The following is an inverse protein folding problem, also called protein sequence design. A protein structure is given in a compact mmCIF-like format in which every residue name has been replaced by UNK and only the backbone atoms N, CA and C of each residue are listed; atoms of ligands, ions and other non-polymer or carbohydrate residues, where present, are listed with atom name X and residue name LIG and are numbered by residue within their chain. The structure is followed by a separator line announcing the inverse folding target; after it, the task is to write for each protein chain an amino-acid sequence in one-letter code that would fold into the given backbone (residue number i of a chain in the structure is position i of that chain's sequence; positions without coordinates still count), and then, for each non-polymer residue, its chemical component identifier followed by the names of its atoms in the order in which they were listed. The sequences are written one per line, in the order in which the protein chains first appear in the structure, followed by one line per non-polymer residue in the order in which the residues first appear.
data_IF_660354283153
#
_entry.id   IF_660354283153
#
_cell.length_a   1.000
_cell.length_b   1.000
_cell.length_c   1.000
_cell.angle_alpha   90.00
_cell.angle_beta   90.00
_cell.angle_gamma   90.00
#
_symmetry.space_group_name_H-M   'P 1'
#
loop_
_entity.id
_entity.type
_entity.pdbx_description
1 polymer ?
#
# COMPACT_ATOMS: atom_id res chain seq x y z
N UNK A 1 17.01 -7.38 -16.22
CA UNK A 1 15.93 -7.34 -17.67
C UNK A 1 15.61 -5.43 -17.35
N UNK A 2 15.17 -4.60 -18.31
CA UNK A 2 14.73 -2.88 -18.10
C UNK A 2 13.23 -3.15 -18.42
N UNK A 3 12.51 -3.52 -18.82
CA UNK A 3 11.16 -3.73 -18.42
C UNK A 3 10.28 -5.18 -18.53
N UNK A 4 9.11 -5.22 -18.03
CA UNK A 4 8.19 -6.30 -18.40
C UNK A 4 6.90 -5.66 -18.81
N UNK A 5 6.36 -6.22 -20.22
CA UNK A 5 5.51 -5.81 -21.02
C UNK A 5 4.32 -6.65 -20.57
N UNK A 6 2.96 -6.35 -20.21
CA UNK A 6 1.87 -7.12 -20.26
C UNK A 6 1.47 -6.68 -21.25
N UNK A 7 0.36 -7.76 -21.86
CA UNK A 7 -0.80 -7.55 -22.52
C UNK A 7 -1.28 -8.65 -23.28
N UNK A 8 -2.09 -8.18 -24.18
CA UNK A 8 -2.63 -8.50 -24.98
C UNK A 8 -1.91 -9.61 -26.06
N UNK A 9 -1.61 -10.21 -26.99
CA UNK A 9 -0.90 -10.26 -28.08
C UNK A 9 -0.48 -9.65 -29.64
N UNK A 10 -2.24 -9.43 -29.52
CA UNK A 10 -2.64 -8.30 -30.54
C UNK A 10 -2.33 -7.29 -30.38
N UNK A 11 -2.68 -6.86 -29.08
CA UNK A 11 -1.97 -5.26 -28.10
C UNK A 11 -0.71 -5.21 -28.48
N UNK A 12 0.44 -6.44 -27.78
CA UNK A 12 1.77 -6.67 -28.03
C UNK A 12 2.78 -6.18 -29.06
N UNK A 13 1.93 -7.00 -29.85
CA UNK A 13 2.41 -7.27 -31.40
C UNK A 13 2.82 -5.59 -32.12
N UNK A 14 1.01 -5.38 -32.37
CA UNK A 14 0.93 -3.32 -32.38
C UNK A 14 1.41 -2.83 -32.52
N UNK A 15 2.08 -2.78 -30.72
CA UNK A 15 3.18 -1.64 -29.90
C UNK A 15 4.74 -2.21 -30.77
N UNK A 16 4.80 -3.25 -30.59
CA UNK A 16 6.01 -3.28 -31.17
C UNK A 16 6.21 -3.19 -33.01
N UNK A 17 5.06 -3.32 -33.73
CA UNK A 17 5.57 -2.86 -35.11
C UNK A 17 5.31 -1.53 -35.06
N UNK A 18 4.90 -0.68 -34.09
CA UNK A 18 5.06 0.97 -34.07
C UNK A 18 6.49 1.48 -33.46
N UNK A 19 7.11 0.49 -33.19
CA UNK A 19 8.34 0.55 -32.17
C UNK A 19 8.70 1.01 -31.33
N UNK A 20 6.83 1.40 -30.46
CA UNK A 20 7.22 1.75 -29.29
C UNK A 20 6.44 0.92 -27.90
N UNK A 21 6.83 -0.69 -27.88
CA UNK A 21 7.55 -1.07 -26.67
C UNK A 21 8.25 -1.48 -26.59
N UNK A 22 8.54 -1.09 -25.13
CA UNK A 22 9.82 -0.87 -24.54
C UNK A 22 10.34 -2.48 -24.23
N UNK A 23 12.31 -2.44 -24.28
CA UNK A 23 12.95 -3.54 -24.28
C UNK A 23 12.59 -4.38 -23.19
N UNK A 24 11.88 -5.36 -23.23
CA UNK A 24 11.53 -6.19 -21.70
C UNK A 24 11.76 -7.54 -22.75
N UNK A 25 10.72 -8.18 -21.58
CA UNK A 25 10.20 -9.37 -21.69
C UNK A 25 8.69 -8.86 -21.95
N UNK A 26 8.53 -9.64 -23.24
CA UNK A 26 6.69 -9.59 -23.57
C UNK A 26 6.33 -10.84 -22.51
N UNK A 27 5.12 -10.94 -22.05
CA UNK A 27 4.34 -11.86 -21.35
C UNK A 27 2.47 -11.53 -21.40
N UNK A 28 2.12 -12.74 -21.82
CA UNK A 28 0.57 -12.38 -22.17
C UNK A 28 0.32 -13.52 -21.36
N UNK A 29 -1.19 -14.06 -21.24
CA UNK A 29 -2.19 -15.01 -20.19
C UNK A 29 -1.68 -16.29 -20.87
N UNK A 30 -1.21 -17.33 -22.08
CA UNK A 30 -1.16 -18.03 -22.79
C UNK A 30 0.47 -18.43 -22.19
N UNK A 31 1.49 -17.39 -22.50
CA UNK A 31 2.59 -17.96 -21.74
C UNK A 31 2.64 -18.00 -20.16
N UNK A 32 1.54 -17.40 -19.66
CA UNK A 32 1.88 -17.18 -18.03
C UNK A 32 1.48 -19.27 -17.83
N UNK A 33 0.22 -19.19 -18.39
CA UNK A 33 -0.48 -20.52 -18.38
C UNK A 33 0.54 -21.45 -18.24
N UNK A 34 1.22 -21.48 -19.69
CA UNK A 34 2.31 -22.54 -19.92
C UNK A 34 3.78 -22.20 -18.94
N UNK A 35 3.90 -21.69 -18.26
CA UNK A 35 4.75 -21.69 -17.16
C UNK A 35 4.13 -21.90 -16.32
N UNK A 36 2.90 -22.18 -15.90
CA UNK A 36 2.29 -22.15 -14.63
C UNK A 36 2.29 -24.03 -14.50
N UNK A 37 1.52 -24.49 -15.54
CA UNK A 37 1.54 -26.22 -15.95
C UNK A 37 2.60 -26.46 -15.95
N UNK A 38 3.89 -25.88 -16.08
CA UNK A 38 5.64 -26.33 -16.22
C UNK A 38 5.67 -27.24 -17.38
N UNK A 39 6.30 -28.18 -17.69
CA UNK A 39 6.29 -28.93 -19.21
C UNK A 39 6.46 -30.55 -18.44
N UNK A 40 5.23 -31.29 -18.43
CA UNK A 40 5.17 -32.54 -17.93
C UNK A 40 5.48 -33.82 -18.67
N UNK A 41 5.73 -33.04 -20.07
CA UNK A 41 6.74 -34.14 -21.24
C UNK A 41 8.10 -34.14 -20.72
N UNK A 42 8.66 -32.79 -20.43
CA UNK A 42 10.33 -33.33 -20.00
C UNK A 42 10.39 -33.35 -18.39
N UNK A 43 9.30 -33.81 -17.52
CA UNK A 43 9.79 -33.58 -16.54
C UNK A 43 9.49 -32.49 -15.51
N UNK A 44 9.22 -31.39 -16.02
CA UNK A 44 9.54 -30.21 -14.92
C UNK A 44 8.17 -30.10 -14.36
N UNK A 45 8.78 -29.87 -12.65
CA UNK A 45 7.18 -29.47 -11.97
C UNK A 45 6.93 -28.25 -12.12
N UNK A 46 5.32 -27.81 -11.71
CA UNK A 46 5.00 -27.02 -11.73
C UNK A 46 5.19 -25.76 -11.31
N UNK A 47 5.40 -24.44 -11.38
CA UNK A 47 5.72 -23.17 -10.45
C UNK A 47 5.02 -23.14 -9.25
N UNK A 48 5.50 -23.46 -8.00
CA UNK A 48 4.91 -22.74 -6.57
C UNK A 48 5.09 -21.10 -6.75
N UNK A 49 6.21 -20.44 -7.29
CA UNK A 49 6.52 -19.20 -6.94
C UNK A 49 6.54 -18.39 -8.52
N UNK A 50 6.59 -17.53 -8.37
CA UNK A 50 6.92 -16.70 -9.77
C UNK A 50 7.27 -15.53 -9.63
N UNK A 51 8.47 -15.08 -9.94
CA UNK A 51 9.22 -13.76 -9.50
C UNK A 51 9.55 -12.74 -11.38
N UNK A 52 8.86 -11.65 -11.57
CA UNK A 52 9.02 -11.09 -12.43
C UNK A 52 9.22 -9.97 -12.02
N UNK A 53 11.11 -9.35 -12.08
CA UNK A 53 11.66 -8.68 -11.98
C UNK A 53 11.90 -7.53 -13.17
N UNK A 54 11.70 -6.39 -13.24
CA UNK A 54 12.25 -5.50 -13.80
C UNK A 54 12.77 -3.99 -13.20
N UNK A 55 14.06 -3.57 -13.76
CA UNK A 55 14.20 -2.53 -13.16
C UNK A 55 13.79 -1.49 -13.40
N UNK A 56 12.98 -1.47 -14.93
CA UNK A 56 12.64 0.24 -14.87
C UNK A 56 11.51 0.19 -14.48
N UNK A 57 10.49 -0.79 -15.54
CA UNK A 57 9.15 -0.94 -15.38
C UNK A 57 7.96 -1.99 -15.50
N UNK A 58 7.46 -2.16 -14.90
CA UNK A 58 6.11 -3.25 -15.57
C UNK A 58 5.34 -2.27 -16.40
N UNK A 59 5.19 -2.40 -18.04
CA UNK A 59 3.92 -1.76 -18.94
C UNK A 59 2.46 -2.87 -18.91
N UNK A 60 1.60 -1.92 -18.76
CA UNK A 60 0.76 -2.87 -19.03
C UNK A 60 0.05 -2.02 -20.55
N UNK A 61 -0.54 -2.93 -21.40
CA UNK A 61 -0.63 -2.57 -23.11
C UNK A 61 -2.49 -3.37 -22.99
N UNK A 62 -3.24 -2.58 -23.46
CA UNK A 62 -4.74 -2.89 -24.04
C UNK A 62 -5.24 -3.97 -22.57
N UNK A 63 -6.21 -4.61 -22.43
CA UNK A 63 -6.73 -5.29 -21.73
C UNK A 63 -6.02 -6.57 -21.13
N UNK A 64 -5.20 -6.97 -20.39
CA UNK A 64 -4.99 -8.10 -19.50
C UNK A 64 -5.20 -8.91 -18.34
N UNK A 65 -5.62 -10.07 -18.41
CA UNK A 65 -6.05 -10.86 -17.42
C UNK A 65 -4.37 -11.89 -16.99
N UNK A 66 -3.65 -11.27 -16.41
CA UNK A 66 -2.58 -12.09 -15.62
C UNK A 66 -3.29 -12.88 -14.69
N UNK A 67 -3.88 -13.78 -14.67
CA UNK A 67 -4.75 -15.11 -14.12
C UNK A 67 -3.78 -16.64 -13.79
N UNK A 68 -3.28 -16.28 -12.30
CA UNK A 68 -2.88 -17.70 -11.89
C UNK A 68 -3.39 -18.46 -11.15
N UNK A 69 -4.59 -18.76 -11.21
CA UNK A 69 -5.85 -19.61 -10.87
C UNK A 69 -5.63 -20.58 -11.90
N UNK A 70 -5.83 -22.05 -11.40
CA UNK A 70 -5.76 -23.08 -12.35
C UNK A 70 -7.34 -22.96 -12.98
N UNK A 71 -7.71 -23.10 -14.18
CA UNK A 71 -9.22 -22.76 -15.04
C UNK A 71 -9.53 -23.76 -14.18
N UNK A 72 -9.43 -25.40 -14.13
CA UNK A 72 -10.06 -26.44 -13.31
C UNK A 72 -10.58 -26.02 -12.24
N UNK A 73 -9.88 -25.54 -11.27
CA UNK A 73 -10.21 -25.47 -9.94
C UNK A 73 -10.93 -24.08 -9.39
N UNK A 74 -9.72 -23.27 -10.16
CA UNK A 74 -10.49 -22.10 -9.55
C UNK A 74 -9.57 -21.51 -8.39
N UNK A 75 -8.61 -22.30 -7.78
CA UNK A 75 -7.58 -22.08 -7.06
C UNK A 75 -6.30 -21.23 -7.74
N UNK A 76 -5.42 -20.82 -7.15
CA UNK A 76 -4.26 -20.40 -7.69
C UNK A 76 -3.33 -21.22 -7.83
N UNK A 77 -3.04 -21.40 -9.25
CA UNK A 77 -1.77 -22.37 -8.99
C UNK A 77 -0.11 -21.84 -8.46
N UNK A 78 -0.16 -20.74 -8.04
CA UNK A 78 1.09 -20.08 -7.84
C UNK A 78 0.53 -20.15 -5.89
N UNK A 79 1.71 -20.41 -5.10
CA UNK A 79 1.34 -19.67 -4.01
C UNK A 79 1.81 -18.57 -4.05
N UNK A 80 3.04 -18.19 -4.63
CA UNK A 80 3.27 -16.34 -4.27
C UNK A 80 3.70 -16.62 -5.84
N UNK A 81 2.93 -14.70 -6.07
CA UNK A 81 3.62 -13.85 -7.38
C UNK A 81 4.36 -13.05 -6.93
N UNK A 82 5.86 -13.08 -7.06
CA UNK A 82 6.46 -11.47 -6.79
C UNK A 82 6.51 -10.43 -7.96
N UNK A 83 6.18 -9.09 -7.92
CA UNK A 83 6.84 -8.33 -8.85
C UNK A 83 7.23 -7.12 -8.01
N UNK A 84 8.79 -7.79 -8.97
CA UNK A 84 9.81 -6.70 -8.44
C UNK A 84 10.15 -5.66 -9.67
N UNK A 85 9.34 -4.63 -9.25
CA UNK A 85 9.61 -3.37 -10.81
C UNK A 85 9.20 -2.59 -9.34
N UNK A 86 9.64 -0.91 -9.62
CA UNK A 86 9.69 0.26 -8.95
C UNK A 86 8.18 0.78 -9.88
N UNK A 87 7.89 0.39 -11.33
CA UNK A 87 6.64 1.04 -11.27
C UNK A 87 5.84 0.36 -12.40
N UNK A 88 4.49 0.83 -11.79
CA UNK A 88 3.43 0.07 -13.30
C UNK A 88 3.02 0.90 -14.11
N UNK A 89 3.39 0.95 -15.79
CA UNK A 89 2.68 2.19 -15.81
C UNK A 89 1.08 1.44 -17.43
N UNK A 90 0.11 1.86 -17.13
CA UNK A 90 -1.03 1.71 -17.99
C UNK A 90 -1.39 2.44 -19.14
N UNK A 91 -0.91 1.75 -20.34
CA UNK A 91 -1.46 2.13 -21.54
C UNK A 91 -2.69 1.81 -21.86
N UNK A 92 -3.90 1.91 -21.25
CA UNK A 92 -4.73 1.08 -21.34
C UNK A 92 -6.20 2.46 -21.53
N UNK A 93 -6.69 1.88 -22.69
CA UNK A 93 -8.16 2.43 -22.63
C UNK A 93 -9.34 3.25 -21.18
N UNK A 94 -9.80 3.96 -21.40
CA UNK A 94 -11.00 3.95 -20.00
C UNK A 94 -12.15 2.76 -19.95
N UNK A 95 -12.28 2.61 -20.37
CA UNK A 95 -13.53 1.37 -20.39
C UNK A 95 -12.17 -0.05 -20.14
N UNK A 96 -11.28 -0.07 -20.34
CA UNK A 96 -10.34 -1.48 -20.12
C UNK A 96 -9.85 -1.92 -18.64
N UNK A 97 -10.49 -3.16 -18.13
CA UNK A 97 -9.66 -3.29 -16.58
C UNK A 97 -8.60 -4.31 -17.25
N UNK A 98 -7.70 -3.86 -16.17
CA UNK A 98 -6.17 -5.09 -15.80
C UNK A 98 -6.53 -5.68 -15.18
N UNK A 99 -6.19 -6.81 -14.82
CA UNK A 99 -6.90 -8.13 -13.77
C UNK A 99 -5.41 -8.86 -13.02
N UNK A 100 -4.99 -8.52 -12.29
CA UNK A 100 -3.73 -9.51 -12.15
C UNK A 100 -4.59 -10.40 -10.47
N UNK A 101 -4.39 -11.59 -10.75
CA UNK A 101 -5.28 -12.85 -9.29
C UNK A 101 -3.96 -13.24 -9.23
N UNK A 102 -3.91 -13.66 -7.81
CA UNK A 102 -2.56 -14.08 -6.64
C UNK A 102 -3.10 -14.53 -5.48
N UNK A 103 -2.94 -15.92 -5.48
CA UNK A 103 -3.02 -15.77 -4.02
C UNK A 103 -2.68 -14.72 -2.67
N UNK A 104 -1.33 -14.90 -2.90
CA UNK A 104 -0.23 -13.78 -2.47
C UNK A 104 0.53 -13.23 -3.15
N UNK A 105 0.49 -12.11 -3.24
CA UNK A 105 1.26 -11.01 -4.58
C UNK A 105 2.12 -10.32 -3.67
N UNK A 106 3.43 -10.59 -3.58
CA UNK A 106 4.36 -9.86 -3.29
C UNK A 106 5.08 -8.80 -4.20
N UNK A 107 4.90 -7.47 -3.93
CA UNK A 107 5.31 -6.26 -4.81
C UNK A 107 6.68 -5.56 -3.89
N UNK A 108 7.75 -5.93 -4.47
CA UNK A 108 9.27 -5.96 -3.94
C UNK A 108 9.28 -4.12 -4.35
N UNK A 109 8.82 -3.80 -5.50
CA UNK A 109 9.31 -1.95 -5.53
C UNK A 109 10.67 -2.23 -5.91
N UNK A 110 11.08 -1.03 -5.52
CA UNK A 110 12.66 -0.57 -6.14
C UNK A 110 13.91 -1.39 -5.58
N UNK A 111 14.64 -1.11 -6.69
CA UNK A 111 15.87 -2.85 -5.64
C UNK A 111 17.38 -1.45 -5.49
N UNK A 112 18.75 -1.89 -5.03
CA UNK A 112 19.85 -0.92 -4.95
C UNK A 112 20.43 -0.77 -6.39
N UNK A 113 21.14 0.95 -6.62
CA UNK A 113 21.46 0.37 -7.76
C UNK A 113 23.23 0.19 -7.58
N UNK A 114 23.45 0.12 -6.50
CA UNK A 114 24.75 0.12 -5.91
C UNK A 114 25.03 -1.44 -5.33
N UNK A 115 26.29 -1.41 -5.87
CA UNK A 115 26.85 -3.04 -5.43
C UNK A 115 27.57 -2.72 -4.13
N UNK A 116 28.38 -1.44 -3.77
CA UNK A 116 28.25 -0.73 -2.15
C UNK A 116 26.86 -0.97 -1.20
N UNK A 117 27.22 -1.83 -0.50
CA UNK A 117 26.32 -2.73 0.76
C UNK A 117 25.84 -1.03 1.42
N UNK A 118 26.66 0.12 1.53
CA UNK A 118 26.05 1.35 2.55
C UNK A 118 25.68 2.59 1.26
N UNK A 119 25.59 2.09 0.32
CA UNK A 119 24.92 3.17 -0.72
C UNK A 119 23.18 2.67 -0.78
N UNK A 120 22.21 3.14 -0.10
CA UNK A 120 21.18 3.05 0.53
C UNK A 120 19.70 3.85 -0.72
N UNK A 121 21.05 4.18 -2.49
CA UNK A 121 19.85 4.96 -3.37
C UNK A 121 18.98 3.90 -3.58
N UNK A 122 18.00 4.06 -3.79
CA UNK A 122 16.40 3.42 -4.60
C UNK A 122 16.47 4.06 -6.06
N UNK A 123 16.77 2.65 -6.85
CA UNK A 123 16.28 2.63 -8.43
C UNK A 123 15.56 3.96 -8.76
N UNK A 124 15.24 4.72 -9.70
CA UNK A 124 14.30 4.83 -10.17
C UNK A 124 13.36 4.42 -11.18
N UNK A 125 12.11 4.55 -10.62
CA UNK A 125 11.17 4.16 -12.22
C UNK A 125 11.59 4.88 -13.25
N UNK A 126 11.28 3.83 -14.09
CA UNK A 126 11.38 4.49 -15.79
C UNK A 126 10.84 5.53 -16.14
N UNK A 127 11.43 5.97 -17.02
CA UNK A 127 10.44 7.03 -17.64
C UNK A 127 9.13 6.53 -18.17
N UNK A 128 7.92 6.89 -17.99
CA UNK A 128 6.66 6.65 -18.82
C UNK A 128 6.95 7.18 -19.99
N UNK A 129 6.15 6.46 -21.17
CA UNK A 129 5.75 7.28 -22.30
C UNK A 129 3.89 7.90 -22.04
N UNK A 130 5.03 9.23 -21.47
CA UNK A 130 3.76 10.09 -20.62
C UNK A 130 2.63 10.48 -21.88
N UNK A 131 2.97 10.87 -22.80
CA UNK A 131 1.71 11.23 -24.04
C UNK A 131 0.60 10.11 -24.13
N UNK A 132 1.28 8.85 -23.97
CA UNK A 132 0.56 7.11 -24.27
C UNK A 132 -0.36 7.09 -22.85
N UNK A 133 0.00 7.54 -21.62
CA UNK A 133 -0.46 7.26 -20.17
C UNK A 133 -2.33 7.23 -20.50
N UNK A 134 -2.92 5.65 -20.26
CA UNK A 134 -4.10 5.80 -20.05
C UNK A 134 -4.90 6.33 -19.15
N UNK A 135 -6.53 5.61 -18.96
CA UNK A 135 -7.23 6.18 -18.39
C UNK A 135 -8.01 4.48 -17.68
N UNK A 136 -7.60 3.48 -17.73
CA UNK A 136 -8.35 2.31 -17.54
C UNK A 136 -8.25 1.92 -16.22
N UNK A 137 -8.65 0.74 -15.34
CA UNK A 137 -8.68 0.40 -14.28
C UNK A 137 -7.41 -0.54 -14.38
N UNK A 138 -6.57 -0.97 -12.92
CA UNK A 138 -6.25 -1.51 -12.78
C UNK A 138 -7.08 -2.58 -10.97
N UNK A 139 -6.77 -3.60 -11.39
CA UNK A 139 -7.10 -4.76 -10.73
C UNK A 139 -6.05 -5.63 -10.02
N UNK A 140 -6.01 -5.49 -8.66
CA UNK A 140 -4.68 -6.54 -7.82
C UNK A 140 -5.81 -6.85 -7.07
N UNK A 141 -6.10 -8.65 -7.59
CA UNK A 141 -6.93 -9.43 -6.76
C UNK A 141 -6.20 -10.71 -5.75
N UNK A 142 -6.44 -10.34 -4.55
CA UNK A 142 -5.33 -11.48 -4.03
C UNK A 142 -6.15 -12.17 -2.48
N UNK A 143 -5.56 -12.99 -1.97
CA UNK A 143 -5.91 -13.26 -0.87
C UNK A 143 -5.02 -12.47 0.32
N UNK A 144 -3.73 -12.34 -0.13
CA UNK A 144 -2.79 -11.24 1.09
C UNK A 144 -2.07 -10.59 -0.27
N UNK A 145 -1.60 -9.58 0.22
CA UNK A 145 -1.12 -8.20 -0.66
C UNK A 145 0.00 -7.91 0.48
N UNK A 146 1.04 -8.19 0.09
CA UNK A 146 2.72 -7.68 0.50
C UNK A 146 3.15 -6.64 0.05
N UNK A 147 3.34 -5.65 0.47
CA UNK A 147 4.08 -4.45 0.08
C UNK A 147 5.39 -4.64 0.86
N UNK A 148 6.12 -5.57 0.37
CA UNK A 148 8.08 -5.40 0.82
C UNK A 148 8.67 -6.26 0.04
N UNK A 149 9.93 -6.49 0.79
CA UNK A 149 10.45 -7.06 -0.02
C UNK A 149 10.33 -8.69 -0.53
N UNK A 150 11.18 -9.28 -1.65
CA UNK A 150 10.52 -10.56 -1.98
C UNK A 150 11.06 -11.20 -0.82
N UNK A 151 10.59 -12.47 -0.82
CA UNK A 151 11.01 -13.59 0.27
C UNK A 151 12.54 -14.56 -0.24
N UNK A 152 12.89 -14.52 1.11
CA UNK A 152 14.54 -15.11 1.02
C UNK A 152 15.67 -14.25 0.62
N UNK A 153 14.89 -12.83 0.34
CA UNK A 153 16.04 -12.09 -0.34
C UNK A 153 16.68 -11.60 1.24
N UNK A 154 18.08 -10.88 1.14
CA UNK A 154 18.44 -10.24 2.10
C UNK A 154 17.78 -8.77 2.65
N UNK A 155 16.94 -8.66 3.38
CA UNK A 155 16.76 -7.24 3.62
C UNK A 155 17.59 -6.18 3.90
N UNK A 156 17.90 -5.40 2.86
CA UNK A 156 18.73 -4.16 2.95
C UNK A 156 17.58 -3.14 4.00
N UNK A 157 17.59 -2.30 5.21
CA UNK A 157 16.58 -1.61 5.89
C UNK A 157 17.19 -0.36 4.99
N UNK A 158 17.74 0.27 4.27
CA UNK A 158 18.81 0.88 4.04
C UNK A 158 17.97 1.47 2.26
N UNK A 159 17.85 0.96 1.87
CA UNK A 159 16.78 1.07 0.23
C UNK A 159 15.23 0.85 0.60
N UNK A 160 15.06 2.12 0.48
CA UNK A 160 13.32 2.27 0.35
C UNK A 160 12.70 1.23 -0.68
N UNK A 161 12.05 0.48 -0.53
CA UNK A 161 11.07 0.14 -1.79
C UNK A 161 9.94 1.04 -2.33
N UNK A 162 10.57 1.62 -2.95
CA UNK A 162 9.70 2.67 -4.02
C UNK A 162 8.41 1.46 -4.81
N UNK A 163 7.28 2.83 -5.04
CA UNK A 163 6.56 1.65 -5.73
C UNK A 163 5.19 3.05 -6.24
N UNK A 164 5.36 2.85 -7.60
CA UNK A 164 4.66 3.79 -8.43
C UNK A 164 3.87 3.31 -9.25
N UNK A 165 2.24 3.47 -9.47
CA UNK A 165 1.33 3.14 -10.65
C UNK A 165 1.45 4.80 -11.53
N UNK A 166 0.98 4.53 -12.80
CA UNK A 166 0.64 5.50 -13.74
C UNK A 166 -0.43 5.22 -14.53
N UNK A 167 -0.94 6.02 -15.41
CA UNK A 167 -2.03 5.98 -16.56
C UNK A 167 -3.20 4.55 -16.08
N UNK A 168 -3.51 4.78 -14.96
CA UNK A 168 -4.97 4.43 -14.63
C UNK A 168 -5.88 5.56 -13.87
N UNK A 169 -6.92 5.73 -14.10
CA UNK A 169 -8.28 6.52 -13.82
C UNK A 169 -8.17 5.83 -12.38
N UNK A 170 -7.98 4.41 -11.55
CA UNK A 170 -8.17 4.16 -10.17
C UNK A 170 -7.27 2.84 -10.50
N UNK A 171 -6.64 2.69 -8.95
CA UNK A 171 -6.50 1.41 -8.89
C UNK A 171 -6.92 0.54 -7.85
N UNK A 172 -7.48 -0.94 -7.86
CA UNK A 172 -8.31 -1.42 -6.43
C UNK A 172 -7.20 -2.80 -6.24
N UNK A 173 -7.32 -2.81 -5.37
CA UNK A 173 -6.38 -3.84 -4.24
C UNK A 173 -7.61 -4.64 -3.58
N UNK A 174 -7.71 -5.75 -3.64
CA UNK A 174 -8.66 -6.76 -3.15
C UNK A 174 -8.12 -7.60 -2.46
N UNK A 175 -7.71 -7.29 -1.66
CA UNK A 175 -7.18 -8.73 -0.35
C UNK A 175 -7.99 -9.20 0.25
N UNK A 176 -9.00 -10.59 0.07
CA UNK A 176 -9.47 -11.61 1.00
C UNK A 176 -9.23 -11.34 2.32
N UNK A 177 -7.88 -11.61 2.47
CA UNK A 177 -7.34 -11.66 4.31
C UNK A 177 -6.65 -10.65 4.34
N UNK A 178 -5.37 -10.13 4.02
CA UNK A 178 -5.15 -9.17 4.33
C UNK A 178 -3.74 -8.05 3.63
N UNK A 179 -3.86 -6.87 3.72
CA UNK A 179 -2.85 -5.86 2.85
C UNK A 179 -1.75 -5.66 4.33
N UNK A 180 -0.40 -6.13 4.00
CA UNK A 180 0.98 -6.07 4.93
C UNK A 180 1.65 -4.86 4.28
N UNK A 181 2.24 -4.44 4.87
CA UNK A 181 3.83 -3.59 4.20
C UNK A 181 5.02 -4.02 5.45
N UNK A 182 6.06 -4.13 4.64
CA UNK A 182 7.48 -4.38 5.21
C UNK A 182 8.56 -3.70 4.77
N UNK A 183 9.61 -3.39 5.61
CA UNK A 183 10.34 -2.01 5.20
C UNK A 183 10.33 -1.04 5.00
N UNK A 184 10.61 0.01 4.51
CA UNK A 184 10.13 1.49 4.14
C UNK A 184 9.85 1.31 2.69
N UNK A 185 9.08 2.25 2.22
CA UNK A 185 8.90 2.68 0.92
C UNK A 185 7.99 3.43 1.25
N UNK A 186 7.28 3.98 -0.91
CA UNK A 186 6.57 4.21 -0.88
C UNK A 186 4.90 3.60 -1.89
N UNK A 187 4.52 4.04 -1.85
CA UNK A 187 3.12 3.45 -2.46
C UNK A 187 2.62 4.67 -3.24
N UNK A 188 2.89 5.34 -4.83
CA UNK A 188 2.15 6.23 -5.50
C UNK A 188 1.79 5.97 -6.62
N UNK A 189 0.18 6.48 -6.98
CA UNK A 189 -0.60 6.48 -7.49
C UNK A 189 -1.45 7.63 -8.19
N UNK A 190 -1.05 7.43 -9.63
CA UNK A 190 -0.97 8.43 -10.69
C UNK A 190 -2.25 8.20 -12.03
N UNK A 191 -2.61 9.05 -12.26
CA UNK A 191 -3.23 9.11 -13.60
C UNK A 191 -2.38 10.08 -14.31
N UNK A 192 -1.70 11.37 -14.22
CA UNK A 192 -1.02 11.68 -15.26
C UNK A 192 0.21 11.77 -14.28
N UNK A 193 1.02 12.53 -15.33
CA UNK A 193 2.22 13.41 -15.23
C UNK A 193 2.02 14.78 -15.56
N UNK A 194 2.29 15.60 -15.38
CA UNK A 194 2.27 17.06 -15.71
C UNK A 194 3.78 17.05 -16.22
N UNK A 195 4.00 18.67 -15.93
CA UNK A 195 4.86 19.74 -16.03
C UNK A 195 5.72 18.96 -15.14
N UNK A 196 7.26 19.17 -15.15
CA UNK A 196 8.53 19.88 -14.28
C UNK A 196 8.06 21.09 -13.40
N UNK A 197 8.20 21.15 -12.07
CA UNK A 197 8.21 22.68 -11.49
C UNK A 197 9.59 22.79 -10.29
N UNK A 198 10.51 22.92 -10.52
CA UNK A 198 11.24 23.83 -10.00
C UNK A 198 10.92 24.07 -8.53
N UNK A 199 11.57 22.92 -7.53
CA UNK A 199 11.80 22.18 -6.33
C UNK A 199 11.04 21.76 -5.88
N UNK A 200 10.35 21.39 -6.40
CA UNK A 200 8.35 20.21 -6.45
C UNK A 200 8.73 19.33 -7.07
N UNK A 201 9.51 19.24 -8.48
CA UNK A 201 9.64 17.88 -9.17
C UNK A 201 8.11 17.92 -10.17
N UNK A 202 8.18 16.26 -10.90
CA UNK A 202 7.15 16.41 -11.73
C UNK A 202 5.63 16.46 -10.89
N UNK A 203 4.64 17.25 -11.78
CA UNK A 203 3.46 16.98 -10.93
C UNK A 203 2.66 16.26 -11.55
N UNK A 204 1.88 15.40 -10.00
CA UNK A 204 1.18 14.25 -10.81
C UNK A 204 -0.18 14.76 -10.35
N UNK A 205 -1.67 14.09 -11.01
CA UNK A 205 -2.79 14.47 -11.18
C UNK A 205 -3.46 13.34 -11.06
N UNK A 206 -4.95 12.88 -10.62
CA UNK A 206 -5.53 11.57 -10.68
C UNK A 206 -5.56 10.17 -10.29
N UNK A 207 -6.23 9.30 -10.69
CA UNK A 207 -6.01 8.47 -9.79
C UNK A 207 -5.99 7.89 -8.94
N UNK A 208 -7.00 7.43 -8.68
CA UNK A 208 -7.92 7.18 -7.29
C UNK A 208 -7.52 5.44 -6.78
N UNK A 209 -7.16 5.31 -5.30
CA UNK A 209 -7.20 4.11 -5.12
C UNK A 209 -7.75 3.65 -4.02
N UNK A 210 -8.30 2.32 -4.18
CA UNK A 210 -9.09 1.50 -3.53
C UNK A 210 -8.49 0.30 -3.24
N UNK A 211 -8.50 0.37 -2.01
CA UNK A 211 -8.11 -0.85 -0.87
C UNK A 211 -9.08 -1.70 -0.04
N UNK A 212 -9.78 -2.84 -0.69
CA UNK A 212 -10.21 -3.55 -0.38
C UNK A 212 -10.00 -4.57 0.42
N UNK A 213 -9.75 -4.55 2.25
CA UNK A 213 -8.88 -5.46 2.68
C UNK A 213 -9.60 -5.24 4.14
N UNK A 214 -9.91 -6.69 4.89
CA UNK A 214 -10.33 -7.04 6.50
C UNK A 214 -9.23 -6.19 7.36
N UNK A 215 -8.12 -6.70 7.07
CA UNK A 215 -6.64 -6.08 7.50
C UNK A 215 -5.90 -5.43 6.55
N UNK A 216 -5.69 -4.18 7.52
CA UNK A 216 -4.14 -3.63 6.89
C UNK A 216 -3.34 -3.36 8.18
N UNK A 217 -1.97 -3.59 8.18
CA UNK A 217 -1.21 -4.02 8.81
C UNK A 217 0.16 -4.03 8.58
N UNK A 218 1.63 -3.65 9.45
CA UNK A 218 2.66 -3.59 8.83
C UNK A 218 3.68 -4.50 9.87
N UNK A 219 5.26 -4.79 9.37
CA UNK A 219 5.93 -5.52 9.56
C UNK A 219 6.43 -4.91 10.72
N UNK A 220 7.29 -5.38 12.01
CA UNK A 220 8.14 -4.59 12.99
C UNK A 220 8.77 -3.15 12.51
N UNK A 221 8.89 -2.44 12.99
CA UNK A 221 9.71 -1.05 12.54
C UNK A 221 9.54 -0.54 10.98
N UNK A 222 8.50 -0.98 10.16
CA UNK A 222 8.06 -0.78 8.28
C UNK A 222 7.49 0.43 8.85
N UNK A 223 8.11 1.39 7.21
CA UNK A 223 7.30 2.70 7.00
C UNK A 223 6.65 2.66 5.65
N UNK A 224 5.77 3.01 5.88
CA UNK A 224 4.63 2.85 4.10
C UNK A 224 4.59 4.43 4.08
N UNK A 225 4.76 5.01 3.20
CA UNK A 225 3.69 6.50 2.28
C UNK A 225 3.21 5.74 1.57
N UNK A 226 2.03 6.26 1.42
CA UNK A 226 0.52 6.16 0.15
C UNK A 226 0.10 7.33 0.27
N UNK A 227 0.15 7.19 -1.24
CA UNK A 227 -0.03 8.79 -1.96
C UNK A 227 -0.71 8.40 -3.12
N UNK A 228 -2.07 9.02 -3.38
CA UNK A 228 -2.61 9.17 -4.73
C UNK A 228 -3.01 10.55 -4.48
N UNK A 229 -3.24 10.75 -6.44
CA UNK A 229 -4.08 12.08 -6.63
C UNK A 229 -4.91 12.41 -6.93
N UNK A 230 -6.04 10.79 -7.02
CA UNK A 230 -7.33 11.49 -6.64
C UNK A 230 -7.63 11.02 -5.08
N UNK A 231 -8.61 10.20 -4.90
CA UNK A 231 -9.02 9.78 -3.52
C UNK A 231 -8.94 8.56 -3.05
N UNK A 232 -8.52 8.00 -2.03
CA UNK A 232 -8.06 7.41 -1.01
C UNK A 232 -9.36 6.45 -0.37
N UNK A 233 -9.61 5.32 -0.85
CA UNK A 233 -11.07 4.33 -0.01
C UNK A 233 -10.05 3.43 0.60
N UNK A 234 -10.04 3.35 2.07
CA UNK A 234 -9.88 1.74 2.73
C UNK A 234 -11.17 1.29 3.00
N UNK A 235 -11.85 0.10 2.67
CA UNK A 235 -13.07 -0.41 3.21
C UNK A 235 -12.81 -2.05 2.91
N UNK A 236 -13.12 -2.78 4.01
CA UNK A 236 -13.26 -4.04 4.20
C UNK A 236 -13.46 -4.45 5.83
N UNK A 237 -14.74 -5.40 6.22
CA UNK A 237 -14.84 -5.74 7.29
C UNK A 237 -14.39 -6.65 8.09
N UNK A 238 -13.05 -6.26 9.33
CA UNK A 238 -12.26 -7.35 9.94
C UNK A 238 -12.26 -6.88 11.27
N UNK A 239 -11.64 -7.73 11.78
CA UNK A 239 -10.84 -7.46 13.15
C UNK A 239 -9.82 -7.66 13.44
N UNK A 240 -8.52 -6.17 13.62
CA UNK A 240 -7.42 -5.99 14.14
C UNK A 240 -7.10 -7.10 15.04
N UNK A 241 -6.86 -8.75 14.20
CA UNK A 241 -6.35 -9.98 15.32
C UNK A 241 -4.93 -10.13 15.18
N UNK A 242 -3.99 -10.26 16.05
CA UNK A 242 -2.88 -10.84 15.78
C UNK A 242 -1.74 -10.73 15.64
N UNK A 243 -1.69 -9.25 14.68
CA UNK A 243 -0.40 -8.22 15.03
C UNK A 243 0.20 -7.72 15.80
N UNK A 244 1.13 -8.18 16.41
CA UNK A 244 2.14 -7.70 17.28
C UNK A 244 3.29 -7.46 17.56
N UNK A 245 3.44 -7.07 15.80
CA UNK A 245 4.73 -6.85 14.94
C UNK A 245 4.37 -5.03 15.84
N UNK A 246 5.90 -4.66 16.17
CA UNK A 246 5.82 -3.00 17.21
C UNK A 246 6.05 -2.22 15.91
N UNK A 247 5.99 -0.79 16.15
CA UNK A 247 6.25 0.08 15.43
C UNK A 247 6.16 0.63 13.96
N UNK A 248 4.97 0.06 13.43
CA UNK A 248 4.58 -0.04 12.14
C UNK A 248 4.19 1.59 11.96
N UNK A 249 4.64 2.61 10.31
CA UNK A 249 4.22 3.52 10.28
C UNK A 249 3.71 3.65 9.11
N UNK A 250 2.57 3.95 8.86
CA UNK A 250 1.27 4.08 7.58
C UNK A 250 1.11 6.01 7.16
N UNK A 251 2.00 6.58 6.13
CA UNK A 251 1.46 7.72 6.32
C UNK A 251 0.31 7.61 4.90
N UNK A 252 -0.71 8.46 4.96
CA UNK A 252 -1.74 8.20 4.08
C UNK A 252 -2.02 9.69 3.14
N UNK A 253 -1.72 9.78 2.34
CA UNK A 253 -2.39 11.60 0.94
C UNK A 253 -2.53 11.44 0.10
N UNK A 254 -4.35 11.95 0.23
CA UNK A 254 -5.12 11.82 -1.21
C UNK A 254 -5.83 12.86 -1.47
N UNK A 255 -6.25 12.83 -2.16
CA UNK A 255 -7.63 14.41 -2.40
C UNK A 255 -8.76 13.99 -1.06
N UNK A 256 -9.51 13.00 -0.74
CA UNK A 256 -10.09 12.92 0.10
C UNK A 256 -9.45 11.19 1.10
N UNK A 257 -9.85 10.86 2.05
CA UNK A 257 -9.56 9.70 3.02
C UNK A 257 -11.24 9.01 3.53
N UNK A 258 -10.89 7.76 2.97
CA UNK A 258 -12.12 7.47 3.64
C UNK A 258 -11.46 6.11 4.36
N UNK A 259 -11.86 5.88 5.50
CA UNK A 259 -10.96 4.81 6.54
C UNK A 259 -12.19 3.52 7.01
N UNK A 260 -12.70 2.90 6.52
CA UNK A 260 -13.65 1.88 7.05
C UNK A 260 -13.29 0.17 6.64
N UNK A 261 -12.17 -0.24 7.81
CA UNK A 261 -11.21 -0.67 7.76
C UNK A 261 -10.74 -1.00 8.95
N UNK A 262 -10.16 -2.40 9.61
CA UNK A 262 -9.33 -2.79 10.22
C UNK A 262 -8.26 -2.13 10.16
N UNK A 263 -7.24 -1.67 11.30
CA UNK A 263 -5.78 -0.98 10.65
C UNK A 263 -4.73 -1.61 12.43
N UNK A 264 -4.14 -2.46 12.01
CA UNK A 264 -3.21 -3.02 13.12
C UNK A 264 -1.97 -2.49 13.01
N UNK A 265 -1.62 -1.01 13.90
CA UNK A 265 -0.41 -0.80 13.92
C UNK A 265 0.57 -0.74 15.23
N UNK A 266 0.34 -1.63 16.22
CA UNK A 266 0.88 -2.05 17.07
C UNK A 266 2.08 -0.93 17.74
N UNK A 267 1.82 -0.43 18.83
CA UNK A 267 2.57 0.95 19.17
C UNK A 267 3.41 1.70 18.13
N UNK A 268 2.44 1.88 16.80
CA UNK A 268 3.05 2.70 15.64
C UNK A 268 2.43 3.88 15.58
N UNK A 269 2.47 4.17 13.73
CA UNK A 269 1.83 5.29 13.79
C UNK A 269 1.15 5.30 12.68
N UNK A 270 0.04 6.18 12.58
CA UNK A 270 -0.97 6.44 11.28
C UNK A 270 -1.21 8.12 11.35
N UNK A 271 -0.60 8.41 10.00
CA UNK A 271 -1.16 9.92 9.80
C UNK A 271 -2.13 9.88 8.61
N UNK A 272 -2.77 10.43 8.47
CA UNK A 272 -3.71 10.55 7.74
C UNK A 272 -4.45 11.96 6.74
N UNK A 273 -3.77 12.63 5.45
CA UNK A 273 -4.00 13.98 5.49
C UNK A 273 -4.39 13.58 4.20
N UNK A 274 -5.42 14.62 4.19
CA UNK A 274 -6.51 14.98 2.91
C UNK A 274 -6.56 16.47 2.45
N UNK A 275 -6.55 16.63 1.33
CA UNK A 275 -6.61 18.10 0.79
C UNK A 275 -8.05 18.40 1.29
N UNK A 276 -8.95 17.48 1.07
CA UNK A 276 -10.65 17.89 1.48
C UNK A 276 -10.71 17.06 3.19
N UNK A 277 -11.58 15.78 2.64
CA UNK A 277 -12.21 15.40 3.95
C UNK A 277 -11.44 14.06 4.36
N UNK A 278 -11.15 13.90 5.88
CA UNK A 278 -11.22 12.48 6.42
C UNK A 278 -12.12 11.82 6.85
N UNK A 279 -12.44 11.11 6.82
CA UNK A 279 -13.72 9.86 6.95
C UNK A 279 -13.38 9.06 7.76
N UNK A 280 -13.44 8.51 9.00
CA UNK A 280 -13.58 7.12 9.44
C UNK A 280 -14.87 6.46 9.69
N UNK A 281 -15.37 5.53 8.95
CA UNK A 281 -16.38 5.08 8.58
C UNK A 281 -16.61 3.84 10.01
N UNK A 282 -18.30 3.30 9.85
CA UNK A 282 -18.33 2.43 11.11
C UNK A 282 -17.64 0.97 11.18
N UNK A 283 -17.06 0.75 10.25
CA UNK A 283 -15.94 -0.38 10.40
C UNK A 283 -14.46 0.38 10.62
N UNK A 284 -14.37 1.26 10.63
CA UNK A 284 -13.04 1.94 10.94
C UNK A 284 -12.67 1.10 12.14
N UNK A 285 -11.18 0.32 12.50
CA UNK A 285 -10.98 -0.07 13.36
C UNK A 285 -9.39 -0.18 13.76
N UNK A 286 -8.98 1.01 14.22
CA UNK A 286 -7.43 1.52 13.97
C UNK A 286 -6.95 1.18 15.25
N UNK A 287 -6.21 0.23 15.62
CA UNK A 287 -5.87 0.01 16.90
C UNK A 287 -3.99 0.08 16.84
N UNK A 288 -3.61 0.97 17.73
CA UNK A 288 -2.04 1.40 17.58
C UNK A 288 -1.91 1.45 19.69
N UNK A 289 -2.51 0.68 20.19
CA UNK A 289 -2.44 0.00 21.06
C UNK A 289 -0.85 -0.71 21.89
N UNK A 290 -0.67 -0.15 23.08
CA UNK A 290 1.04 -1.03 23.60
C UNK A 290 0.63 -2.50 23.51
N UNK A 291 1.47 -3.33 23.19
CA UNK A 291 1.62 -4.79 23.58
C UNK A 291 2.02 -5.03 24.83
N UNK A 292 2.08 -6.21 25.23
CA UNK A 292 2.54 -6.97 26.54
C UNK A 292 3.20 -7.89 25.76
N UNK A 293 4.39 -7.89 25.64
CA UNK A 293 5.91 -8.63 25.47
C UNK A 293 6.05 -9.52 26.35
N UNK A 294 5.84 -10.86 26.09
CA UNK A 294 6.46 -11.80 27.18
C UNK A 294 7.92 -12.53 26.98
N UNK A 295 8.81 -12.25 27.99
CA UNK A 295 9.68 -12.67 27.66
C UNK A 295 9.88 -13.77 28.49
N UNK A 296 10.85 -14.63 28.50
CA UNK A 296 10.89 -16.06 29.28
C UNK A 296 11.02 -15.87 30.84
N UNK A 297 11.14 -14.67 31.30
CA UNK A 297 11.26 -14.19 32.56
C UNK A 297 10.23 -13.66 33.14
N UNK A 298 10.05 -12.70 32.12
CA UNK A 298 9.58 -11.04 32.41
C UNK A 298 8.92 -10.78 31.44
N UNK A 299 7.69 -9.89 31.73
CA UNK A 299 6.76 -9.09 30.58
C UNK A 299 7.22 -7.67 30.56
N UNK A 300 7.28 -7.28 29.36
CA UNK A 300 7.52 -6.17 29.03
C UNK A 300 6.41 -5.17 28.43
N UNK A 301 6.18 -4.09 28.63
CA UNK A 301 5.69 -3.45 27.63
C UNK A 301 5.73 -2.15 27.33
N UNK A 302 4.84 -2.40 26.14
CA UNK A 302 5.21 -1.12 25.03
C UNK A 302 4.23 -0.17 24.96
N UNK A 303 4.79 1.39 24.68
CA UNK A 303 3.96 2.74 24.55
C UNK A 303 2.46 2.47 23.24
N UNK A 304 1.57 2.65 23.74
CA UNK A 304 0.42 3.48 22.97
C UNK A 304 1.17 3.90 21.40
N UNK A 305 0.58 3.85 20.47
CA UNK A 305 1.12 4.38 19.35
C UNK A 305 0.44 5.76 18.96
N UNK A 306 0.62 6.28 18.11
CA UNK A 306 -0.02 7.86 17.44
C UNK A 306 -0.50 7.60 16.19
N UNK A 307 -1.87 8.79 16.15
CA UNK A 307 -2.85 8.67 15.19
C UNK A 307 -2.72 10.43 14.72
N UNK A 308 -2.67 10.47 13.75
CA UNK A 308 -2.55 12.05 13.18
C UNK A 308 -4.04 12.07 11.85
N UNK A 309 -5.56 12.86 12.09
CA UNK A 309 -6.10 12.97 11.25
C UNK A 309 -5.86 14.10 10.85
N UNK A 310 -5.67 14.65 9.55
CA UNK A 310 -5.70 16.20 9.27
C UNK A 310 -6.30 16.31 7.95
N UNK A 311 -7.53 17.39 7.75
CA UNK A 311 -7.98 17.52 6.58
C UNK A 311 -7.60 19.04 6.50
N UNK A 312 -7.14 19.37 5.15
CA UNK A 312 -6.40 20.85 4.84
C UNK A 312 -7.51 22.12 4.23
N UNK A 313 -8.66 20.99 3.91
CA UNK A 313 -9.81 22.29 3.19
C UNK A 313 -11.19 21.71 3.57
N UNK A 314 -11.32 20.32 4.35
CA UNK A 314 -12.65 19.80 4.29
C UNK A 314 -12.15 19.24 6.25
N UNK A 315 -12.79 18.33 6.33
CA UNK A 315 -13.75 18.00 7.47
C UNK A 315 -12.88 16.54 8.53
N UNK A 316 -12.84 16.20 9.38
CA UNK A 316 -12.63 15.44 10.19
C UNK A 316 -13.69 14.63 10.78
N UNK A 317 -14.34 13.75 10.01
CA UNK A 317 -15.52 12.87 10.57
C UNK A 317 -15.54 11.44 10.94
N UNK A 318 -15.68 11.12 11.96
CA UNK A 318 -15.54 9.47 12.17
C UNK A 318 -17.44 9.23 13.14
N UNK A 319 -17.54 7.99 12.55
CA UNK A 319 -18.88 7.42 12.39
C UNK A 319 -18.85 6.76 13.66
N UNK A 320 -20.32 6.73 14.51
CA UNK A 320 -19.92 6.17 15.90
C UNK A 320 -19.98 5.06 16.11
N UNK A 321 -19.52 4.01 15.00
CA UNK A 321 -19.62 3.08 14.77
C UNK A 321 -17.77 2.62 14.63
N UNK A 322 -17.04 3.81 14.42
CA UNK A 322 -15.81 3.60 14.51
C UNK A 322 -14.64 3.01 15.85
N UNK A 323 -13.24 3.19 15.88
CA UNK A 323 -12.81 3.29 17.58
C UNK A 323 -11.90 3.47 16.78
N UNK A 324 -10.82 3.88 18.04
CA UNK A 324 -9.34 4.44 18.10
C UNK A 324 -8.76 4.22 18.77
N UNK A 325 -8.37 2.91 19.30
CA UNK A 325 -7.36 2.03 19.95
C UNK A 325 -5.51 2.61 20.34
N UNK A 326 -5.20 4.03 21.15
CA UNK A 326 -3.76 4.65 21.80
C UNK A 326 -3.82 4.19 23.36
N UNK A 327 -3.98 2.89 23.04
CA UNK A 327 -4.37 2.85 24.89
C UNK A 327 -2.79 1.52 25.04
N UNK A 328 -2.32 1.86 26.72
CA UNK A 328 -0.78 1.10 27.12
C UNK A 328 -1.76 0.54 28.63
N UNK A 329 -0.68 -0.82 28.54
CA UNK A 329 -0.87 -1.27 29.95
C UNK A 329 0.72 -1.02 30.36
N UNK A 330 0.48 -0.75 31.81
CA UNK A 330 2.09 -0.23 32.81
C UNK A 330 2.97 0.70 31.50
N UNK A 331 2.23 1.37 30.72
CA UNK A 331 2.90 2.47 30.10
C UNK A 331 2.46 3.67 29.63
N UNK A 332 2.73 4.65 28.87
CA UNK A 332 1.95 5.79 28.79
C UNK A 332 1.42 5.41 27.25
N UNK A 333 0.13 5.42 27.21
CA UNK A 333 -1.01 5.87 25.87
C UNK A 333 -0.51 6.85 25.14
N UNK A 334 -0.42 6.33 23.41
CA UNK A 334 -0.32 7.28 22.82
C UNK A 334 -1.11 8.79 22.55
N UNK A 335 -1.10 9.18 21.53
CA UNK A 335 -1.86 10.25 20.88
C UNK A 335 -2.89 10.40 20.19
N UNK A 336 -4.12 10.87 20.09
CA UNK A 336 -5.07 11.28 18.92
C UNK A 336 -4.74 12.90 18.80
N UNK A 337 -4.44 13.03 17.18
CA UNK A 337 -4.50 14.47 17.28
C UNK A 337 -5.46 14.37 15.68
N UNK A 338 -6.43 15.47 15.71
CA UNK A 338 -7.68 15.78 14.70
C UNK A 338 -6.97 17.61 14.35
N UNK A 339 -7.12 17.44 12.57
CA UNK A 339 -6.64 18.99 12.58
C UNK A 339 -7.98 18.94 11.42
N UNK A 340 -8.55 19.75 11.45
CA UNK A 340 -9.46 20.61 10.49
C UNK A 340 -9.26 21.83 10.17
N UNK A 341 -8.29 22.61 8.80
CA UNK A 341 -8.53 23.84 9.00
C UNK A 341 -8.85 24.35 7.73
N UNK A 342 -9.85 23.72 6.91
CA UNK A 342 -10.65 24.86 6.21
C UNK A 342 -11.37 26.40 6.60
N UNK A 343 -11.38 27.20 6.22
CA UNK A 343 -12.03 28.02 6.26
C UNK A 343 -13.29 28.15 6.27
N UNK A 344 -14.08 27.75 5.38
CA UNK A 344 -15.49 27.51 5.42
C UNK A 344 -15.83 26.00 5.23
N UNK A 345 -14.69 24.95 5.62
CA UNK A 345 -15.05 23.56 6.48
C UNK A 345 -14.55 23.95 8.07
N UNK A 346 -13.75 22.43 8.31
CA UNK A 346 -12.96 22.52 9.59
C UNK A 346 -13.76 21.56 10.44
N UNK A 347 -14.77 21.08 10.70
CA UNK A 347 -15.59 20.57 11.37
C UNK A 347 -14.75 19.14 11.86
N UNK A 348 -14.92 18.95 13.25
CA UNK A 348 -13.90 17.74 13.79
C UNK A 348 -15.12 17.23 14.26
N UNK A 349 -15.76 15.88 13.90
CA UNK A 349 -17.14 15.38 14.82
C UNK A 349 -16.47 13.52 14.75
N UNK A 350 -15.66 13.29 16.02
CA UNK A 350 -15.16 12.20 16.12
C UNK A 350 -16.63 11.11 16.87
N UNK A 351 -17.36 10.64 16.29
CA UNK A 351 -18.64 10.12 17.25
C UNK A 351 -18.23 8.99 17.45
N UNK A 352 -17.23 7.81 17.22
CA UNK A 352 -16.85 7.01 17.38
C UNK A 352 -15.70 6.96 18.67
N UNK A 353 -15.52 5.45 19.04
CA UNK A 353 -15.17 5.14 20.46
C UNK A 353 -13.71 5.72 20.20
N UNK A 354 -12.80 6.35 21.36
CA UNK A 354 -11.74 7.10 21.57
C UNK A 354 -11.02 5.93 22.57
N UNK A 355 -9.69 5.00 22.54
CA UNK A 355 -9.41 4.88 23.93
C UNK A 355 -8.21 4.97 23.86
N UNK A 356 -6.92 6.12 24.70
CA UNK A 356 -6.47 6.19 25.27
C UNK A 356 -5.75 6.21 26.73
N UNK A 357 -6.60 4.82 27.55
CA UNK A 357 -6.10 4.57 28.70
C UNK A 357 -4.62 4.35 29.09
N UNK A 358 -4.25 4.94 30.12
CA UNK A 358 -2.29 4.57 30.65
C UNK A 358 -2.95 3.61 32.03
N UNK A 359 -2.00 2.37 32.06
CA UNK A 359 -1.99 2.22 33.43
C UNK A 359 -0.81 2.34 33.92
N UNK A 360 -0.44 2.81 34.47
CA UNK A 360 1.15 2.95 35.40
C UNK A 360 0.92 3.63 36.66
N UNK A 361 2.02 2.05 37.36
CA UNK A 361 1.82 2.43 38.73
C UNK A 361 2.39 3.73 38.97
N UNK A 362 1.68 4.61 39.67
CA UNK A 362 1.47 5.68 39.64
C UNK A 362 2.71 6.40 40.77
N UNK A 363 3.85 6.41 40.46
CA UNK A 363 4.76 7.54 41.64
C UNK A 363 4.69 9.33 40.67
N UNK A 364 3.21 9.76 41.14
CA UNK A 364 3.45 11.07 40.60
C UNK A 364 3.01 11.79 38.74
N UNK A 365 2.00 12.34 38.48
CA UNK A 365 1.98 13.19 37.59
C UNK A 365 1.14 14.30 37.54
N UNK A 366 1.89 15.55 37.53
CA UNK A 366 0.93 16.67 38.38
C UNK A 366 0.63 17.25 36.68
N UNK A 367 -0.82 16.87 36.69
CA UNK A 367 -1.60 18.46 35.28
C UNK A 367 -1.45 19.40 35.46
N UNK A 368 -1.04 19.96 34.53
CA UNK A 368 -1.00 21.48 34.61
C UNK A 368 -2.08 22.18 33.55
N UNK A 369 -3.34 22.86 33.70
CA UNK A 369 -3.89 23.36 32.73
C UNK A 369 -3.39 24.42 32.82
N UNK A 370 -3.38 25.76 31.92
CA UNK A 370 -3.24 26.89 31.25
C UNK A 370 -4.32 27.50 31.47
N UNK A 371 -5.05 28.38 32.77
CA UNK A 371 -6.17 29.21 33.13
C UNK A 371 -5.47 31.00 32.35
N UNK A 372 -6.14 31.23 31.78
CA UNK A 372 -5.81 32.09 30.49
C UNK A 372 -6.26 33.55 31.91
N UNK A 373 -5.30 34.64 32.34
CA UNK A 373 -6.20 35.85 32.87
C UNK A 373 -6.96 36.52 32.53
N UNK A 374 -7.88 37.24 33.79
CA UNK A 374 -8.78 38.13 32.76
C UNK A 374 -7.97 39.74 32.54
#
# INVERSE_FOLDING_TARGET
MTAINLGDAASLQAMAAQGALPQGLALHQQTLQQLLRGNTALGTPALETLSLSARDAINVFGSVDLDTRNPATGNSSLRELVLGAPAIHGFVKACDQDIIYADTLVWDGTQSLSTVLTDGTPQAPGAAMVDRLGHGQLALNTRSLILGRAPYTRPSSEVPANRQVRGFDGVSRRATDQVQFAGKGTLDVYQAQGAYQAGTGWQYSGGALDIQAPLLTGAAGSTLQVRSGGDLRISGAGQPRGHDALGAELGLQARNILIDSAMALASGRLQARADGDVVLGSNARIDLAGRRIRMDDLDKYSWGGDVELTARQGNVLAAAGSSIDVSASNNRAGRITANALGENAGRIDLAGTLRGSATAHCCCARSSFPTSPA
#
